data_IF_438925196376
#
_entry.id   IF_438925196376
#
_cell.length_a   1.000
_cell.length_b   1.000
_cell.length_c   1.000
_cell.angle_alpha   90.00
_cell.angle_beta   90.00
_cell.angle_gamma   90.00
#
_symmetry.space_group_name_H-M   'P 1'
#
loop_
_entity.id
_entity.type
_entity.pdbx_description
1 polymer ?
#
# COMPACT_ATOMS: atom_id res chain seq x y z
N UNK A 1 -12.90 -22.75 67.57
CA UNK A 1 -12.49 -23.58 66.68
C UNK A 1 -12.02 -23.26 65.36
N UNK A 2 -10.87 -22.79 65.12
CA UNK A 2 -10.45 -22.32 63.67
C UNK A 2 -10.11 -23.24 62.53
N UNK A 3 -10.18 -23.95 61.71
CA UNK A 3 -9.58 -23.75 60.54
C UNK A 3 -8.69 -23.09 59.55
N UNK A 4 -7.45 -22.49 59.39
CA UNK A 4 -6.42 -23.16 59.24
C UNK A 4 -6.74 -23.07 57.06
N UNK A 5 -5.81 -21.62 56.47
CA UNK A 5 -5.22 -21.56 55.72
C UNK A 5 -4.02 -22.22 54.93
N UNK A 6 -3.98 -22.59 53.87
CA UNK A 6 -2.84 -23.19 53.92
C UNK A 6 -1.32 -22.50 53.26
N UNK A 7 -0.89 -22.51 53.38
CA UNK A 7 0.96 -22.12 53.51
C UNK A 7 1.25 -22.62 52.23
N UNK A 8 1.88 -21.85 51.65
CA UNK A 8 2.87 -21.64 50.37
C UNK A 8 3.92 -21.38 50.77
N UNK A 9 4.76 -22.40 51.16
CA UNK A 9 6.10 -22.18 51.27
C UNK A 9 7.15 -23.00 50.07
N UNK A 10 7.81 -22.42 49.35
CA UNK A 10 8.98 -23.27 48.81
C UNK A 10 9.43 -24.03 47.59
N UNK A 11 9.51 -23.01 46.52
CA UNK A 11 10.26 -23.86 45.39
C UNK A 11 11.42 -22.76 44.49
N UNK A 12 12.88 -23.49 43.99
CA UNK A 12 13.37 -22.98 44.30
C UNK A 12 14.68 -21.94 43.36
N UNK A 13 15.23 -21.43 43.62
CA UNK A 13 15.84 -20.15 42.86
C UNK A 13 16.81 -20.80 42.33
N UNK A 14 16.44 -21.42 40.61
CA UNK A 14 17.38 -21.63 39.81
C UNK A 14 17.98 -20.34 38.88
N UNK A 15 18.67 -19.92 39.21
CA UNK A 15 20.03 -19.36 38.83
C UNK A 15 20.38 -19.48 37.41
N UNK A 16 19.63 -19.38 36.70
CA UNK A 16 20.12 -19.37 34.99
C UNK A 16 20.91 -18.20 34.78
N UNK A 17 22.30 -18.23 34.58
CA UNK A 17 22.84 -17.26 34.12
C UNK A 17 22.90 -17.26 32.63
N UNK A 18 22.10 -16.21 31.88
CA UNK A 18 22.19 -16.24 30.64
C UNK A 18 23.60 -15.31 30.08
N UNK A 19 23.97 -16.03 29.15
CA UNK A 19 25.22 -15.23 28.63
C UNK A 19 24.84 -14.10 27.71
N UNK A 20 25.70 -12.97 28.72
CA UNK A 20 25.92 -11.90 27.72
C UNK A 20 26.50 -11.90 25.96
N UNK A 21 24.99 -11.55 25.28
CA UNK A 21 25.24 -11.43 23.98
C UNK A 21 26.50 -10.45 23.73
N UNK A 22 27.60 -9.65 22.93
CA UNK A 22 28.31 -9.47 22.75
C UNK A 22 27.93 -8.10 21.31
N UNK A 23 28.38 -6.85 22.33
CA UNK A 23 27.73 -5.68 21.90
C UNK A 23 28.85 -5.82 20.31
N UNK A 24 28.02 -5.49 19.67
CA UNK A 24 28.30 -5.22 17.30
C UNK A 24 27.82 -4.22 17.73
N UNK A 25 29.14 -2.51 17.19
CA UNK A 25 29.06 -1.58 17.23
C UNK A 25 28.99 -1.27 15.84
N UNK A 26 27.94 -0.76 14.96
CA UNK A 26 28.10 -0.93 13.57
C UNK A 26 28.36 0.70 13.04
N UNK A 27 29.69 1.12 12.79
CA UNK A 27 30.04 2.05 12.23
C UNK A 27 29.69 2.44 10.64
N UNK A 28 28.97 3.10 10.76
CA UNK A 28 28.23 3.72 9.25
C UNK A 28 29.60 4.48 8.57
N UNK A 29 30.24 4.38 7.51
CA UNK A 29 31.07 5.06 6.88
C UNK A 29 29.69 5.42 5.70
N UNK A 30 30.32 6.87 5.35
CA UNK A 30 29.37 7.73 4.42
C UNK A 30 30.48 7.81 3.28
N UNK A 31 30.02 7.96 2.04
CA UNK A 31 30.67 8.24 0.78
C UNK A 31 29.00 8.98 0.11
N UNK A 32 29.45 10.26 -0.28
CA UNK A 32 28.49 11.04 -0.67
C UNK A 32 29.49 11.33 -1.92
N UNK A 33 29.00 11.42 -3.51
CA UNK A 33 29.50 11.94 -4.83
C UNK A 33 28.81 13.77 -4.69
N UNK A 34 29.41 14.34 -5.47
CA UNK A 34 29.02 15.79 -5.36
C UNK A 34 27.70 16.58 -6.77
N UNK A 35 26.90 16.56 -6.49
CA UNK A 35 25.68 16.37 -8.05
C UNK A 35 26.32 18.51 -8.30
N UNK A 36 26.65 18.05 -9.60
CA UNK A 36 27.16 19.45 -10.25
C UNK A 36 25.75 20.54 -10.59
N UNK A 37 26.30 21.86 -10.64
CA UNK A 37 25.35 22.82 -11.12
C UNK A 37 24.82 23.06 -12.80
N UNK A 38 23.71 23.45 -12.84
CA UNK A 38 23.23 23.30 -13.95
C UNK A 38 22.55 25.01 -14.33
N UNK A 39 23.02 25.60 -15.22
CA UNK A 39 22.56 27.09 -14.98
C UNK A 39 21.52 27.64 -15.48
N UNK A 40 20.83 28.81 -15.55
CA UNK A 40 19.69 29.45 -15.99
C UNK A 40 19.80 30.52 -16.68
N UNK A 41 19.47 30.50 -18.12
CA UNK A 41 19.26 31.83 -18.42
C UNK A 41 18.63 31.99 -19.48
N UNK A 42 17.15 32.45 -19.51
CA UNK A 42 16.60 33.50 -19.77
C UNK A 42 16.31 33.17 -21.77
N UNK A 43 15.41 34.65 -22.34
CA UNK A 43 14.06 34.19 -22.95
C UNK A 43 14.18 34.85 -24.10
N UNK A 44 13.35 34.85 -25.47
CA UNK A 44 13.01 35.91 -26.44
C UNK A 44 12.29 34.87 -27.42
N UNK A 45 10.88 35.67 -27.53
CA UNK A 45 9.92 36.18 -28.32
C UNK A 45 9.55 36.28 -29.97
N UNK A 46 8.30 36.07 -30.03
CA UNK A 46 7.80 36.48 -31.16
C UNK A 46 8.00 36.04 -32.71
N UNK A 47 6.96 35.26 -33.21
CA UNK A 47 6.07 36.35 -34.57
C UNK A 47 5.03 34.95 -35.30
N UNK A 48 4.01 35.41 -35.79
CA UNK A 48 3.02 35.38 -36.32
C UNK A 48 3.34 35.30 -37.80
N UNK A 49 2.79 34.74 -38.52
CA UNK A 49 2.35 34.49 -39.42
C UNK A 49 1.31 33.32 -40.11
N UNK A 50 -0.08 33.78 -41.03
CA UNK A 50 -1.17 32.91 -41.85
C UNK A 50 -1.20 32.99 -42.92
N UNK A 51 -1.75 31.77 -43.00
CA UNK A 51 -2.26 30.95 -44.83
C UNK A 51 -2.87 30.17 -44.09
N UNK A 52 -4.45 29.77 -44.89
CA UNK A 52 -5.39 29.81 -45.36
C UNK A 52 -5.38 28.57 -46.67
N UNK A 53 -6.66 27.98 -46.12
CA UNK A 53 -7.33 27.68 -47.55
C UNK A 53 -7.06 25.80 -47.66
N UNK A 54 -8.12 24.90 -47.59
CA UNK A 54 -9.59 24.68 -48.27
C UNK A 54 -10.32 23.50 -47.37
N UNK A 55 -11.67 23.74 -47.37
CA UNK A 55 -12.31 22.49 -46.86
C UNK A 55 -12.62 21.77 -48.58
N UNK A 56 -12.53 20.01 -47.84
CA UNK A 56 -13.28 19.59 -48.58
C UNK A 56 -13.74 18.58 -47.49
N UNK A 57 -15.39 18.31 -47.81
CA UNK A 57 -16.29 17.29 -47.26
C UNK A 57 -16.82 16.15 -48.33
N UNK A 58 -17.24 14.97 -47.78
CA UNK A 58 -16.86 13.89 -47.01
C UNK A 58 -17.03 12.55 -47.81
N UNK A 59 -15.90 11.37 -48.23
CA UNK A 59 -16.41 10.90 -48.89
C UNK A 59 -15.45 9.11 -47.84
N UNK A 60 -17.21 8.42 -47.72
CA UNK A 60 -17.09 6.86 -47.32
C UNK A 60 -16.26 6.15 -46.94
N UNK A 61 -16.48 5.93 -45.46
CA UNK A 61 -15.84 4.26 -44.74
C UNK A 61 -16.13 3.39 -45.44
N UNK A 62 -15.33 2.41 -45.29
CA UNK A 62 -15.26 1.31 -45.07
C UNK A 62 -15.20 0.40 -43.82
N UNK A 63 -15.87 -0.35 -43.38
CA UNK A 63 -15.67 -1.43 -42.21
C UNK A 63 -14.77 -1.53 -41.27
N UNK A 64 -15.61 -1.77 -40.14
CA UNK A 64 -15.44 -1.87 -38.72
C UNK A 64 -15.20 -3.27 -38.67
N UNK A 65 -13.64 -3.68 -38.52
CA UNK A 65 -12.92 -4.22 -37.30
C UNK A 65 -12.55 -3.41 -36.37
N UNK A 66 -13.18 -2.89 -35.37
CA UNK A 66 -13.16 -2.46 -34.33
C UNK A 66 -12.40 -3.78 -33.19
N UNK A 67 -11.19 -4.20 -33.61
CA UNK A 67 -10.01 -4.70 -32.51
C UNK A 67 -10.94 -4.50 -31.57
N UNK A 68 -11.64 -5.69 -31.29
CA UNK A 68 -11.95 -5.72 -29.45
C UNK A 68 -10.76 -5.76 -28.54
N UNK A 69 -9.89 -4.72 -28.27
CA UNK A 69 -8.50 -4.20 -28.04
C UNK A 69 -9.49 -4.58 -26.40
N UNK A 70 -9.07 -5.58 -26.07
CA UNK A 70 -9.01 -6.23 -24.31
C UNK A 70 -8.70 -5.40 -23.20
N UNK A 71 -9.01 -4.24 -23.35
CA UNK A 71 -8.77 -2.95 -22.49
C UNK A 71 -8.59 -3.51 -21.28
N UNK A 72 -7.23 -3.61 -20.58
CA UNK A 72 -7.09 -3.73 -19.40
C UNK A 72 -7.87 -3.20 -18.06
N UNK A 73 -8.45 -4.27 -17.49
CA UNK A 73 -8.84 -3.35 -16.38
C UNK A 73 -8.82 -2.43 -15.53
N UNK A 74 -9.79 -1.13 -15.70
CA UNK A 74 -9.29 -0.48 -14.72
C UNK A 74 -8.89 -0.31 -13.64
N UNK A 75 -8.13 0.22 -12.95
CA UNK A 75 -7.63 -0.51 -11.36
C UNK A 75 -8.11 0.93 -10.76
N UNK A 76 -8.64 0.76 -9.87
CA UNK A 76 -8.84 1.45 -8.26
C UNK A 76 -8.10 1.07 -6.91
N UNK A 77 -7.83 2.52 -6.22
CA UNK A 77 -6.95 1.98 -5.28
C UNK A 77 -7.73 2.83 -3.71
N UNK A 78 -8.16 1.65 -3.36
CA UNK A 78 -8.82 1.91 -2.20
C UNK A 78 -8.46 2.30 -0.87
N UNK A 79 -8.39 3.21 -0.40
CA UNK A 79 -7.55 3.49 0.97
C UNK A 79 -8.79 3.33 2.00
N UNK A 80 -8.73 3.44 3.23
CA UNK A 80 -9.90 3.58 4.22
C UNK A 80 -10.57 4.87 4.55
N UNK A 81 -9.52 5.66 4.09
CA UNK A 81 -9.63 7.38 4.10
C UNK A 81 -9.70 7.52 5.54
N UNK A 82 -9.44 9.57 5.40
CA UNK A 82 -9.56 10.13 6.91
C UNK A 82 -9.43 11.41 6.49
N UNK A 83 -9.48 12.20 7.73
CA UNK A 83 -10.34 13.43 7.44
C UNK A 83 -8.74 14.68 7.45
N UNK A 84 -8.05 13.70 7.82
CA UNK A 84 -6.32 14.23 7.58
C UNK A 84 -5.77 14.18 6.18
N UNK A 85 -5.81 15.50 5.43
CA UNK A 85 -5.26 15.82 4.28
C UNK A 85 -3.84 15.22 3.53
N UNK A 86 -2.84 14.70 4.45
CA UNK A 86 -1.87 14.11 4.39
C UNK A 86 -1.88 12.67 3.68
N UNK A 87 -3.11 12.01 4.00
CA UNK A 87 -3.59 10.43 3.61
C UNK A 87 -4.16 10.90 1.97
N UNK A 88 -5.15 11.59 1.64
CA UNK A 88 -5.49 11.86 0.63
C UNK A 88 -4.01 12.28 -0.52
N UNK A 89 -3.46 13.13 -0.29
CA UNK A 89 -2.08 13.37 -0.95
C UNK A 89 -1.05 12.75 -1.50
N UNK A 90 -1.26 11.77 -0.07
CA UNK A 90 -0.24 10.13 -0.66
C UNK A 90 -1.12 9.54 -1.46
N UNK A 91 -2.44 9.18 -1.24
CA UNK A 91 -2.66 8.32 -2.28
C UNK A 91 -3.03 9.07 -3.95
N UNK A 92 -3.18 10.40 -3.72
CA UNK A 92 -2.86 10.73 -5.16
C UNK A 92 -1.42 10.79 -5.57
N UNK A 93 -0.84 11.01 -4.83
CA UNK A 93 0.82 10.77 -5.00
C UNK A 93 1.32 9.58 -5.67
N UNK A 94 0.83 8.70 -5.10
CA UNK A 94 0.59 6.48 -5.04
C UNK A 94 -0.05 6.81 -6.91
N UNK A 95 -1.21 7.14 -7.11
CA UNK A 95 -2.09 7.11 -8.17
C UNK A 95 -0.80 7.67 -9.47
N UNK A 96 -0.14 8.81 -9.26
CA UNK A 96 0.50 9.44 -10.30
C UNK A 96 1.62 8.59 -10.54
N UNK A 97 2.91 8.07 -9.68
CA UNK A 97 3.61 7.09 -9.24
C UNK A 97 3.13 5.93 -10.26
N UNK A 98 1.67 4.79 -10.32
CA UNK A 98 1.62 4.02 -10.86
C UNK A 98 0.95 4.33 -12.12
N UNK A 99 0.41 5.96 -12.58
CA UNK A 99 0.60 6.12 -13.95
C UNK A 99 1.71 6.23 -14.58
N UNK A 100 2.91 6.96 -13.83
CA UNK A 100 4.59 6.92 -14.17
C UNK A 100 4.89 5.71 -14.70
N UNK A 101 4.53 4.21 -13.77
CA UNK A 101 4.96 2.68 -14.32
C UNK A 101 4.40 2.04 -14.91
N UNK A 102 2.98 2.47 -15.35
CA UNK A 102 1.79 1.78 -16.04
C UNK A 102 1.01 2.92 -17.10
N UNK A 103 1.31 3.42 -17.62
CA UNK A 103 0.81 4.34 -18.35
C UNK A 103 -0.14 4.34 -19.02
N UNK A 104 -0.35 2.52 -19.51
CA UNK A 104 -1.35 1.90 -20.15
C UNK A 104 -2.56 1.34 -19.03
N UNK A 105 -1.94 1.50 -18.00
CA UNK A 105 -3.68 1.16 -16.49
C UNK A 105 -4.11 2.32 -16.42
N UNK A 106 -5.20 2.41 -16.71
CA UNK A 106 -6.27 3.42 -15.69
C UNK A 106 -6.55 3.28 -14.68
N UNK A 107 -5.92 4.07 -13.54
CA UNK A 107 -5.90 4.07 -12.33
C UNK A 107 -6.26 5.03 -11.48
N UNK A 108 -7.50 4.87 -10.72
CA UNK A 108 -8.38 5.96 -9.97
C UNK A 108 -8.58 5.76 -8.60
N UNK A 109 -8.59 6.84 -7.57
CA UNK A 109 -8.49 6.45 -6.03
C UNK A 109 -9.82 6.79 -5.58
N UNK A 110 -10.06 5.99 -4.74
CA UNK A 110 -11.40 5.72 -4.15
C UNK A 110 -10.93 5.57 -2.25
N UNK A 111 -11.96 6.18 -2.19
CA UNK A 111 -11.58 6.11 -0.31
C UNK A 111 -13.02 5.23 0.55
N UNK A 112 -13.00 4.91 1.07
CA UNK A 112 -14.11 3.81 1.79
C UNK A 112 -14.53 4.71 2.85
N UNK A 113 -14.16 5.86 3.40
CA UNK A 113 -14.91 6.86 4.38
C UNK A 113 -14.21 7.87 4.35
N UNK A 114 -14.36 9.47 4.91
CA UNK A 114 -14.14 10.13 5.66
C UNK A 114 -13.56 11.18 4.65
N UNK A 115 -13.47 11.12 3.25
CA UNK A 115 -12.62 11.63 1.89
C UNK A 115 -14.05 10.68 0.93
N UNK A 116 -13.36 12.03 0.11
CA UNK A 116 -13.95 11.48 -1.29
C UNK A 116 -12.80 11.90 -2.56
N UNK A 117 -13.01 11.28 -3.64
CA UNK A 117 -14.04 10.40 -4.37
C UNK A 117 -15.01 8.99 -3.41
N UNK A 118 -15.56 8.98 -2.92
CA UNK A 118 -16.07 7.46 -2.49
C UNK A 118 -15.27 6.09 -3.04
N UNK A 119 -15.48 5.32 -2.79
CA UNK A 119 -15.54 3.91 -3.84
C UNK A 119 -16.51 3.67 -4.52
N UNK A 120 -18.23 3.84 -4.50
CA UNK A 120 -19.35 4.06 -5.32
C UNK A 120 -19.66 5.15 -6.63
N UNK A 121 -18.83 5.81 -5.97
CA UNK A 121 -18.78 6.93 -6.99
C UNK A 121 -17.83 7.00 -7.63
N UNK A 122 -16.53 6.55 -7.69
CA UNK A 122 -15.06 6.08 -8.55
C UNK A 122 -16.22 5.00 -9.20
N UNK A 123 -16.76 3.69 -8.50
CA UNK A 123 -16.83 2.78 -9.79
C UNK A 123 -17.98 3.15 -10.73
N UNK A 124 -19.33 3.87 -10.20
CA UNK A 124 -20.01 4.51 -10.86
C UNK A 124 -20.00 4.83 -12.33
N UNK A 125 -18.64 6.01 -12.17
CA UNK A 125 -17.98 7.35 -13.21
C UNK A 125 -17.70 6.17 -13.83
N UNK A 126 -17.02 5.30 -13.57
CA UNK A 126 -16.15 4.00 -14.26
C UNK A 126 -17.35 3.62 -15.45
N UNK A 127 -18.45 2.81 -14.61
CA UNK A 127 -18.97 1.98 -15.29
C UNK A 127 -19.85 3.36 -16.83
N UNK A 128 -20.33 4.63 -16.02
CA UNK A 128 -20.56 5.31 -17.10
C UNK A 128 -19.86 5.73 -18.24
N UNK A 129 -18.43 5.24 -18.43
CA UNK A 129 -17.83 5.68 -19.34
C UNK A 129 -17.71 4.62 -19.66
N UNK A 130 -18.19 3.65 -20.18
CA UNK A 130 -18.48 2.03 -21.06
C UNK A 130 -17.47 1.29 -20.41
N UNK A 131 -16.77 0.83 -19.54
CA UNK A 131 -15.68 0.51 -18.84
C UNK A 131 -16.51 -0.62 -17.78
N UNK A 132 -16.22 -2.06 -18.21
CA UNK A 132 -17.25 -3.31 -18.08
C UNK A 132 -16.19 -3.62 -16.88
N UNK A 133 -14.72 -3.59 -16.67
CA UNK A 133 -14.06 -4.50 -15.51
C UNK A 133 -13.50 -3.56 -15.11
N UNK A 134 -13.06 -4.00 -13.96
CA UNK A 134 -12.48 -3.44 -12.61
C UNK A 134 -11.73 -3.90 -11.43
N UNK A 135 -10.97 -3.93 -11.22
CA UNK A 135 -10.12 -4.16 -10.00
C UNK A 135 -9.53 -3.10 -9.09
N UNK A 136 -10.14 -3.47 -7.61
CA UNK A 136 -10.23 -2.67 -6.57
C UNK A 136 -9.04 -3.20 -5.89
N UNK A 137 -7.95 -2.57 -5.18
CA UNK A 137 -6.85 -3.20 -4.85
C UNK A 137 -7.14 -1.79 -3.41
N UNK A 138 -6.99 -2.65 -2.26
CA UNK A 138 -7.06 -1.92 -1.10
C UNK A 138 -5.72 -2.09 -0.54
N UNK A 139 -5.42 -0.75 -0.03
CA UNK A 139 -3.87 0.02 0.50
C UNK A 139 -4.27 -0.14 1.73
N UNK A 140 -4.10 -1.54 2.22
CA UNK A 140 -3.62 -2.07 3.98
C UNK A 140 -2.35 -2.46 3.74
N UNK A 141 -1.95 -2.42 4.90
CA UNK A 141 -0.54 -3.22 5.26
C UNK A 141 -0.61 -3.67 6.20
N UNK A 142 -1.48 -4.44 6.93
CA UNK A 142 -1.24 -5.16 7.87
C UNK A 142 -2.12 -6.27 7.91
N UNK A 143 -3.17 -6.24 6.98
CA UNK A 143 -3.66 -7.43 6.65
C UNK A 143 -3.59 -8.11 5.51
N UNK A 144 -3.37 -8.83 5.54
CA UNK A 144 -2.61 -10.58 4.56
C UNK A 144 -3.93 -10.82 3.43
N UNK A 145 -4.96 -11.56 4.23
CA UNK A 145 -6.54 -11.97 3.51
C UNK A 145 -7.70 -11.42 3.33
N UNK A 146 -7.74 -10.77 4.55
CA UNK A 146 -9.46 -10.47 4.69
C UNK A 146 -9.20 -9.20 4.47
N UNK A 147 -10.26 -8.48 3.61
CA UNK A 147 -10.54 -6.99 2.78
C UNK A 147 -11.27 -6.33 4.20
N UNK A 148 -11.18 -5.04 4.32
CA UNK A 148 -11.93 -4.46 5.09
C UNK A 148 -13.40 -4.43 4.30
N UNK A 149 -14.36 -5.04 5.54
CA UNK A 149 -15.51 -5.14 4.96
C UNK A 149 -16.57 -4.41 4.69
N UNK A 150 -16.25 -3.18 4.31
CA UNK A 150 -16.76 -2.78 3.62
C UNK A 150 -16.95 -2.24 2.22
N UNK A 151 -15.68 -2.95 2.12
CA UNK A 151 -15.48 -3.21 0.17
C UNK A 151 -16.44 -3.84 -0.45
N UNK A 152 -16.64 -4.90 0.23
CA UNK A 152 -17.56 -6.22 -0.45
C UNK A 152 -19.23 -5.32 -0.19
N UNK A 153 -19.38 -4.81 0.68
CA UNK A 153 -21.03 -4.02 0.98
C UNK A 153 -21.00 -2.94 -0.56
N UNK A 154 -19.85 -2.14 -0.39
CA UNK A 154 -19.76 -0.83 -1.54
C UNK A 154 -19.84 -1.12 -2.62
N UNK A 155 -19.02 -2.59 -3.22
CA UNK A 155 -18.45 -3.05 -4.39
C UNK A 155 -20.01 -3.74 -4.45
N UNK A 156 -20.76 -5.01 -3.69
CA UNK A 156 -22.38 -5.46 -4.30
C UNK A 156 -23.55 -4.18 -4.50
N UNK A 157 -23.46 -2.65 -3.56
CA UNK A 157 -24.17 -1.60 -3.97
C UNK A 157 -24.08 -1.09 -5.41
N UNK A 158 -22.53 -1.01 -5.83
CA UNK A 158 -22.10 -1.00 -7.10
C UNK A 158 -22.63 -1.54 -8.09
N UNK A 159 -22.48 -2.95 -8.26
CA UNK A 159 -22.95 -4.10 -9.15
C UNK A 159 -23.99 -4.01 -9.26
N UNK A 160 -24.76 -3.81 -8.33
CA UNK A 160 -26.25 -3.44 -8.36
C UNK A 160 -26.95 -2.58 -9.12
N UNK A 161 -26.48 -1.04 -9.11
CA UNK A 161 -26.86 -0.59 -9.94
C UNK A 161 -26.41 -0.45 -11.54
N UNK A 162 -25.09 -1.00 -11.71
CA UNK A 162 -24.41 -1.44 -12.73
C UNK A 162 -24.47 -3.17 -12.82
N UNK A 163 -25.36 -3.38 -13.10
CA UNK A 163 -25.15 -5.17 -13.96
C UNK A 163 -23.72 -5.38 -14.53
N UNK A 164 -23.65 -4.48 -15.81
CA UNK A 164 -22.70 -4.71 -16.14
C UNK A 164 -20.97 -4.93 -15.98
N UNK A 165 -20.82 -3.98 -15.03
CA UNK A 165 -19.80 -4.19 -14.69
C UNK A 165 -19.51 -5.06 -13.16
N UNK A 166 -18.41 -5.64 -14.22
CA UNK A 166 -17.45 -6.83 -13.62
C UNK A 166 -16.26 -6.30 -12.90
N UNK A 167 -16.62 -6.57 -11.76
CA UNK A 167 -15.58 -5.51 -10.24
C UNK A 167 -14.92 -7.50 -9.60
N UNK A 168 -13.50 -7.24 -9.99
CA UNK A 168 -12.67 -8.04 -9.17
C UNK A 168 -12.19 -7.51 -7.82
N UNK A 169 -11.93 -7.71 -6.76
CA UNK A 169 -11.04 -7.48 -4.91
C UNK A 169 -10.01 -8.04 -5.14
N UNK A 170 -8.74 -7.27 -5.05
CA UNK A 170 -7.63 -8.43 -5.02
C UNK A 170 -7.27 -7.97 -3.29
N UNK A 171 -6.28 -8.77 -3.21
CA UNK A 171 -5.92 -8.84 -1.76
C UNK A 171 -5.36 -7.67 -1.27
N UNK A 172 -5.35 -7.57 0.04
CA UNK A 172 -4.44 -6.32 0.47
C UNK A 172 -3.23 -6.26 0.07
N UNK A 173 -2.71 -5.05 0.20
CA UNK A 173 -0.96 -5.34 -0.34
C UNK A 173 -0.38 -5.45 0.57
N UNK A 174 -0.43 -5.51 2.00
CA UNK A 174 0.49 -5.97 2.96
C UNK A 174 0.33 -7.25 3.86
N UNK A 175 0.99 -7.42 4.79
CA UNK A 175 2.35 -7.09 5.09
C UNK A 175 3.61 -8.09 4.42
N UNK A 176 4.04 -7.33 2.96
CA UNK A 176 5.21 -7.94 2.21
C UNK A 176 6.68 -7.28 2.88
N UNK A 177 7.40 -8.53 2.25
CA UNK A 177 8.63 -8.48 2.44
C UNK A 177 9.42 -7.33 2.15
N UNK A 178 9.34 -7.04 0.76
CA UNK A 178 9.68 -6.16 -0.17
C UNK A 178 9.45 -5.22 0.55
N UNK A 179 8.86 -4.02 1.30
CA UNK A 179 8.28 -3.13 2.02
C UNK A 179 9.60 -3.20 3.35
N UNK A 180 9.93 -3.67 3.83
CA UNK A 180 11.55 -3.84 4.60
C UNK A 180 12.31 -3.05 3.82
N UNK A 181 13.09 -3.04 2.55
CA UNK A 181 13.78 -2.48 2.13
C UNK A 181 13.41 -1.15 2.53
N UNK A 182 12.02 -0.84 2.14
CA UNK A 182 11.60 0.99 2.26
C UNK A 182 11.83 1.08 3.82
N UNK A 183 11.12 0.31 4.23
CA UNK A 183 11.15 0.80 5.78
C UNK A 183 12.93 0.95 6.27
N UNK A 184 13.88 0.51 5.73
CA UNK A 184 15.13 0.27 6.37
C UNK A 184 15.90 1.89 5.24
N UNK A 185 15.16 2.04 4.27
CA UNK A 185 15.97 3.40 3.57
C UNK A 185 15.31 4.54 4.41
N UNK A 186 13.94 4.46 4.81
CA UNK A 186 13.69 5.43 5.78
C UNK A 186 14.00 5.67 7.06
N UNK A 187 14.54 4.33 7.63
CA UNK A 187 14.97 4.64 8.99
C UNK A 187 16.29 4.64 8.93
N UNK A 188 17.46 4.51 8.16
CA UNK A 188 18.85 5.06 7.98
C UNK A 188 17.90 6.56 7.80
N UNK A 189 17.64 6.93 6.61
CA UNK A 189 17.36 8.61 6.41
C UNK A 189 16.90 9.40 7.71
N UNK A 190 16.19 8.57 8.62
CA UNK A 190 15.80 9.24 10.14
C UNK A 190 17.17 9.26 11.24
N UNK A 191 18.09 7.93 10.59
CA UNK A 191 19.34 7.77 11.60
C UNK A 191 20.36 9.04 11.07
N UNK A 192 20.58 9.24 10.01
CA UNK A 192 21.36 9.93 9.21
C UNK A 192 20.81 11.94 10.02
N UNK A 193 19.59 11.95 9.62
CA UNK A 193 19.08 12.95 10.00
C UNK A 193 19.21 13.89 11.98
N UNK A 194 19.16 12.86 12.25
CA UNK A 194 19.25 12.66 13.91
C UNK A 194 20.60 12.70 14.49
N UNK A 195 21.98 12.32 13.33
CA UNK A 195 23.18 12.09 13.78
C UNK A 195 23.65 11.17 14.63
N UNK A 196 22.50 10.11 14.72
CA UNK A 196 22.71 8.46 15.40
C UNK A 196 23.83 7.59 15.56
N UNK A 197 24.56 7.39 16.54
CA UNK A 197 26.03 6.88 16.06
C UNK A 197 25.96 5.36 16.17
N UNK A 198 24.63 4.76 17.47
CA UNK A 198 24.49 3.67 18.00
C UNK A 198 23.10 3.76 17.77
N UNK A 199 23.05 2.03 17.79
CA UNK A 199 21.49 1.81 17.91
C UNK A 199 21.31 0.28 17.84
N UNK A 200 20.79 -0.03 19.01
CA UNK A 200 20.77 -1.38 20.21
C UNK A 200 19.64 -2.23 19.96
N UNK A 201 18.36 -1.44 19.52
CA UNK A 201 17.39 -1.98 19.89
C UNK A 201 16.20 -1.32 18.59
N UNK A 202 15.31 -2.27 18.26
CA UNK A 202 14.23 -1.54 16.68
C UNK A 202 13.22 -1.95 17.00
N UNK A 203 11.61 -1.10 16.75
CA UNK A 203 10.45 -1.46 16.83
C UNK A 203 9.96 -1.33 15.72
N UNK A 204 9.21 -2.21 15.26
CA UNK A 204 8.52 -1.71 13.77
C UNK A 204 7.07 -1.65 14.12
N UNK A 205 6.49 -0.28 13.86
CA UNK A 205 5.69 0.01 14.78
C UNK A 205 4.22 -0.01 13.01
N UNK A 206 3.12 -0.26 13.68
CA UNK A 206 1.92 -0.47 12.58
C UNK A 206 0.73 0.13 12.73
N UNK A 207 -0.25 0.81 11.94
CA UNK A 207 -1.24 1.40 12.21
C UNK A 207 -1.90 0.64 12.97
N UNK A 208 -2.33 -1.11 12.67
CA UNK A 208 -3.21 -1.81 13.17
C UNK A 208 -2.56 -3.15 13.22
N UNK A 209 -3.08 -4.79 13.92
CA UNK A 209 -2.37 -5.62 14.42
C UNK A 209 -3.11 -6.29 12.70
N UNK A 210 -3.86 -5.90 12.14
CA UNK A 210 -3.90 -7.00 10.81
C UNK A 210 -5.04 -7.75 10.83
N UNK A 211 -5.91 -8.46 10.04
CA UNK A 211 -5.82 -10.04 10.02
C UNK A 211 -4.87 -11.22 11.09
N UNK A 212 -5.30 -12.67 11.16
CA UNK A 212 -4.52 -13.16 11.94
C UNK A 212 -3.83 -13.46 11.30
N UNK A 213 -3.34 -13.92 9.86
CA UNK A 213 -2.59 -13.94 9.36
C UNK A 213 -1.53 -12.70 8.79
N UNK A 214 -2.36 -11.52 8.56
CA UNK A 214 -1.45 -10.62 8.77
C UNK A 214 -0.40 -10.29 9.91
N UNK A 215 -1.45 -10.55 10.99
CA UNK A 215 -0.20 -10.30 12.50
C UNK A 215 0.62 -11.15 12.60
N UNK A 216 0.88 -12.72 12.11
CA UNK A 216 2.08 -13.32 11.97
C UNK A 216 2.61 -13.13 11.17
N UNK A 217 2.48 -12.65 10.11
CA UNK A 217 3.62 -12.13 8.46
C UNK A 217 4.04 -11.11 9.59
N UNK A 218 2.90 -10.01 10.18
CA UNK A 218 3.77 -8.90 10.60
C UNK A 218 5.06 -9.06 11.48
N UNK A 219 4.91 -9.76 12.41
CA UNK A 219 5.88 -10.47 13.44
C UNK A 219 7.10 -10.99 12.71
N UNK A 220 6.96 -12.07 11.63
CA UNK A 220 7.37 -12.10 11.04
C UNK A 220 8.11 -11.25 9.76
N UNK A 221 7.92 -10.02 9.63
CA UNK A 221 8.36 -8.87 8.98
C UNK A 221 9.71 -8.78 10.31
N UNK A 222 9.14 -8.45 11.62
CA UNK A 222 10.11 -7.64 12.87
C UNK A 222 10.88 -8.47 12.88
N UNK A 223 10.73 -9.74 13.00
CA UNK A 223 11.90 -11.16 12.99
C UNK A 223 12.63 -10.66 11.55
N UNK A 224 12.58 -10.91 10.34
CA UNK A 224 13.42 -10.70 9.43
C UNK A 224 14.30 -9.66 9.62
N UNK A 225 13.30 -8.34 9.96
CA UNK A 225 14.54 -6.75 9.88
C UNK A 225 15.23 -7.42 11.42
N UNK A 226 14.89 -7.61 12.11
CA UNK A 226 15.73 -7.82 13.48
C UNK A 226 16.81 -8.71 12.93
N UNK A 227 16.75 -10.04 12.15
CA UNK A 227 18.01 -10.88 11.73
C UNK A 227 19.05 -10.10 10.93
N UNK A 228 17.96 -8.96 9.87
CA UNK A 228 18.78 -8.33 9.00
C UNK A 228 19.67 -7.31 9.88
N UNK A 229 19.33 -6.76 10.73
CA UNK A 229 20.55 -5.81 11.38
C UNK A 229 20.79 -5.92 12.54
N UNK A 230 20.80 -7.59 12.94
CA UNK A 230 21.08 -8.23 14.29
C UNK A 230 20.98 -7.48 15.46
N UNK A 231 19.80 -7.27 15.50
CA UNK A 231 19.46 -6.45 16.58
C UNK A 231 17.89 -6.93 17.09
N UNK A 232 17.25 -6.77 18.57
CA UNK A 232 16.37 -7.15 18.66
C UNK A 232 15.28 -6.19 18.15
N UNK A 233 14.11 -6.66 17.59
CA UNK A 233 13.25 -5.73 17.23
C UNK A 233 11.87 -6.73 17.77
N UNK A 234 11.15 -5.40 18.43
CA UNK A 234 9.89 -5.96 18.70
C UNK A 234 8.83 -4.88 17.76
N UNK A 235 7.05 -5.33 18.02
CA UNK A 235 6.60 -4.66 17.32
C UNK A 235 5.31 -4.04 18.23
N UNK A 236 5.01 -2.73 17.60
CA UNK A 236 3.89 -1.67 18.31
C UNK A 236 3.13 -1.54 17.08
N UNK A 237 1.61 -1.24 17.65
CA UNK A 237 0.31 -0.59 17.26
C UNK A 237 -0.39 0.09 17.81
N UNK A 238 -0.76 1.19 16.47
CA UNK A 238 -1.27 2.51 16.82
C UNK A 238 -2.68 2.47 17.30
N UNK A 239 -3.07 1.54 17.25
CA UNK A 239 -4.90 1.58 17.60
C UNK A 239 -5.23 0.84 18.61
N UNK A 240 -4.23 0.50 19.69
CA UNK A 240 -4.46 -0.23 21.20
C UNK A 240 -4.97 -1.54 21.16
N UNK A 241 -5.00 -2.51 19.71
CA UNK A 241 -5.26 -3.34 19.59
C UNK A 241 -3.69 -4.31 19.96
N UNK A 242 -2.66 -3.77 20.33
CA UNK A 242 -1.28 -4.26 20.93
C UNK A 242 -0.59 -3.77 21.65
N UNK A 243 0.71 -3.95 21.55
CA UNK A 243 1.59 -3.21 22.57
C UNK A 243 1.61 -1.76 21.72
N UNK A 244 1.68 -1.02 22.50
CA UNK A 244 1.96 0.75 22.37
C UNK A 244 3.28 0.71 22.18
N UNK A 245 3.48 1.95 21.39
CA UNK A 245 5.66 2.02 20.99
C UNK A 245 5.97 2.62 22.56
N UNK A 246 5.64 2.69 23.40
CA UNK A 246 6.10 3.07 24.55
C UNK A 246 6.36 1.73 25.75
N UNK A 247 5.34 0.75 25.43
CA UNK A 247 5.31 -0.62 26.11
C UNK A 247 6.22 -1.28 24.91
N UNK A 248 6.59 -1.30 23.68
CA UNK A 248 7.22 -1.98 23.15
C UNK A 248 9.40 -1.22 23.82
N UNK A 249 8.99 0.08 23.74
CA UNK A 249 10.37 0.38 24.39
C UNK A 249 10.98 0.08 25.69
N UNK A 250 9.72 -0.16 26.53
CA UNK A 250 10.03 -0.66 27.56
C UNK A 250 10.34 -2.01 28.01
N UNK A 251 9.79 -2.75 27.12
CA UNK A 251 10.24 -3.83 26.71
C UNK A 251 11.72 -3.93 26.06
N UNK A 252 12.08 -3.42 25.61
CA UNK A 252 13.76 -3.27 24.98
C UNK A 252 14.52 -2.97 26.33
N UNK A 253 14.02 -2.17 26.53
CA UNK A 253 14.42 -1.50 27.99
C UNK A 253 15.08 -2.12 28.92
N UNK A 254 14.02 -3.05 29.53
CA UNK A 254 14.22 -4.04 30.13
C UNK A 254 15.46 -5.07 29.73
N UNK A 255 15.63 -5.32 28.96
CA UNK A 255 16.58 -6.15 27.97
C UNK A 255 18.23 -5.41 28.10
N UNK A 256 18.09 -4.81 28.99
CA UNK A 256 19.47 -3.53 28.54
C UNK A 256 19.26 -2.46 27.47
N UNK A 257 18.68 -2.79 26.38
CA UNK A 257 18.47 -1.51 25.51
C UNK A 257 18.52 -0.02 25.22
N UNK A 258 19.52 0.82 24.97
CA UNK A 258 19.20 2.53 25.36
C UNK A 258 19.03 2.81 23.52
N UNK A 259 19.80 2.35 22.93
CA UNK A 259 19.99 3.27 21.58
C UNK A 259 18.81 2.83 21.04
N UNK A 260 17.47 3.01 21.13
CA UNK A 260 16.08 2.49 20.21
C UNK A 260 15.78 3.01 19.02
N UNK A 261 15.56 2.56 17.82
CA UNK A 261 14.29 3.56 16.71
C UNK A 261 13.62 2.98 16.27
N UNK A 262 12.71 3.45 15.63
CA UNK A 262 11.02 3.04 15.27
C UNK A 262 11.40 3.21 13.76
N UNK A 263 10.94 2.46 13.41
CA UNK A 263 10.40 1.98 11.85
C UNK A 263 8.67 2.08 11.78
N UNK A 264 8.54 3.28 11.03
CA UNK A 264 7.02 3.27 11.15
C UNK A 264 6.65 2.55 9.43
N UNK A 265 5.73 1.25 9.57
CA UNK A 265 5.37 0.69 8.48
C UNK A 265 4.20 1.15 8.32
N UNK A 266 3.59 2.40 7.80
CA UNK A 266 2.76 3.34 7.75
C UNK A 266 2.73 3.71 5.88
N UNK A 267 1.64 4.05 5.49
CA UNK A 267 1.71 4.55 4.31
C UNK A 267 1.93 5.98 4.16
N UNK A 268 0.97 6.36 5.48
CA UNK A 268 1.00 8.14 5.32
C UNK A 268 1.55 8.29 6.71
N UNK A 269 2.17 9.74 6.62
CA UNK A 269 1.93 10.60 7.90
C UNK A 269 0.88 11.08 8.70
N UNK A 270 -0.38 10.14 8.85
CA UNK A 270 -1.31 10.37 9.34
C UNK A 270 -1.53 10.51 11.24
N UNK A 271 -2.15 10.66 11.20
CA UNK A 271 -2.55 11.39 12.93
C UNK A 271 -2.56 10.00 13.46
N UNK A 272 -2.36 8.78 13.25
CA UNK A 272 -2.51 8.05 13.83
C UNK A 272 -0.92 7.56 13.98
N UNK A 273 0.08 7.95 12.86
CA UNK A 273 1.54 7.72 12.68
C UNK A 273 1.99 9.06 13.86
N UNK A 274 1.26 9.95 13.42
CA UNK A 274 2.10 11.17 14.09
C UNK A 274 2.13 11.46 15.43
N UNK A 275 0.71 10.50 16.26
CA UNK A 275 0.64 10.44 17.58
C UNK A 275 1.95 9.08 18.19
N UNK A 276 1.94 8.70 17.33
CA UNK A 276 2.66 7.18 17.77
C UNK A 276 4.46 8.07 17.49
N UNK A 277 4.52 8.82 16.37
CA UNK A 277 6.03 8.80 16.58
C UNK A 277 6.38 9.84 17.62
N UNK A 278 5.52 11.27 17.91
CA UNK A 278 5.41 11.88 18.74
C UNK A 278 5.88 11.22 20.36
N UNK A 279 4.79 10.07 20.94
CA UNK A 279 5.05 9.61 21.99
C UNK A 279 5.82 8.72 21.73
N UNK A 280 6.94 7.63 20.82
CA UNK A 280 8.10 7.53 20.53
C UNK A 280 9.39 8.47 21.21
N UNK A 281 8.99 9.58 20.25
CA UNK A 281 10.13 10.85 20.35
C UNK A 281 10.46 11.06 22.04
N UNK A 282 8.76 11.25 22.71
CA UNK A 282 9.05 11.53 24.55
C UNK A 282 9.69 10.64 25.01
N UNK A 283 9.32 9.22 24.63
CA UNK A 283 9.23 8.50 25.52
C UNK A 283 11.33 8.37 25.25
N UNK A 284 11.90 9.09 24.42
CA UNK A 284 13.60 8.48 23.96
C UNK A 284 13.94 7.89 22.99
N UNK A 285 13.07 7.63 21.49
CA UNK A 285 13.74 6.98 20.87
C UNK A 285 14.68 7.99 20.18
N UNK A 286 15.95 7.28 19.65
CA UNK A 286 16.83 8.13 18.71
C UNK A 286 16.23 8.77 17.53
N UNK A 287 15.81 8.06 16.72
CA UNK A 287 15.31 8.42 15.92
C UNK A 287 13.66 7.68 15.77
N UNK A 288 12.79 7.99 14.69
CA UNK A 288 11.46 7.57 13.91
C UNK A 288 11.52 7.87 12.91
N UNK A 289 11.35 7.04 11.99
CA UNK A 289 11.20 6.79 10.48
C UNK A 289 10.37 7.66 9.85
N UNK A 290 10.53 8.19 8.64
CA UNK A 290 8.98 8.70 7.76
C UNK A 290 8.32 7.58 7.72
N UNK A 291 7.06 7.55 7.14
CA UNK A 291 6.22 6.66 6.61
C UNK A 291 7.02 6.27 5.67
N UNK A 292 6.06 4.84 4.84
CA UNK A 292 6.75 4.39 3.69
C UNK A 292 6.70 5.09 2.57
N UNK A 293 5.37 6.10 2.53
CA UNK A 293 4.82 6.85 1.66
C UNK A 293 4.80 6.15 0.26
N UNK A 294 4.49 6.66 -0.52
CA UNK A 294 4.26 6.63 -2.13
C UNK A 294 5.80 6.27 -3.00
N UNK A 295 6.65 5.40 -2.37
CA UNK A 295 8.04 5.10 -3.14
C UNK A 295 6.98 3.90 -4.38
N UNK A 296 7.76 3.65 -5.32
CA UNK A 296 7.87 3.04 -6.43
C UNK A 296 7.48 1.64 -6.10
N UNK A 297 8.73 1.05 -4.79
CA UNK A 297 7.85 -0.70 -4.43
C UNK A 297 6.80 -0.37 -4.11
N UNK A 298 5.88 0.49 -3.38
CA UNK A 298 4.45 0.25 -3.27
C UNK A 298 3.45 0.06 -4.44
N UNK A 299 3.75 1.05 -5.37
CA UNK A 299 3.08 1.16 -6.34
C UNK A 299 3.63 -0.24 -7.54
N UNK A 300 4.17 -0.54 -7.29
CA UNK A 300 4.89 -2.24 -7.96
C UNK A 300 3.90 -3.27 -7.19
N UNK A 301 4.09 -3.07 -5.63
CA UNK A 301 3.13 -3.81 -5.12
C UNK A 301 1.58 -3.84 -5.44
N UNK A 302 1.08 -2.63 -5.75
CA UNK A 302 -0.18 -2.49 -6.15
C UNK A 302 -0.28 -3.22 -7.34
N UNK A 303 0.36 -2.56 -8.35
CA UNK A 303 0.74 -3.25 -9.76
C UNK A 303 0.20 -4.65 -9.70
N UNK A 304 0.80 -5.81 -8.62
CA UNK A 304 1.04 -7.12 -8.62
C UNK A 304 0.33 -7.61 -8.07
N UNK A 305 -0.52 -6.94 -7.25
CA UNK A 305 -1.69 -7.41 -6.94
C UNK A 305 -3.24 -6.87 -7.84
N UNK A 306 -2.78 -5.93 -8.39
CA UNK A 306 -3.92 -5.77 -9.52
C UNK A 306 -3.66 -7.07 -10.60
N UNK A 307 -2.24 -7.31 -10.98
CA UNK A 307 -2.23 -7.88 -11.82
C UNK A 307 -3.03 -9.56 -11.81
N UNK A 308 -2.61 -9.77 -10.67
CA UNK A 308 -2.97 -11.09 -10.10
C UNK A 308 -5.17 -11.05 -9.79
N UNK A 309 -5.22 -10.74 -9.54
CA UNK A 309 -6.77 -9.88 -9.18
C UNK A 309 -7.61 -9.65 -10.95
N UNK A 310 -7.18 -9.44 -11.68
CA UNK A 310 -6.90 -9.28 -13.32
C UNK A 310 -7.28 -10.12 -13.55
N UNK A 311 -6.41 -11.54 -13.37
CA UNK A 311 -6.48 -12.97 -14.36
C UNK A 311 -8.07 -13.26 -13.68
N UNK A 312 -8.61 -13.12 -12.65
CA UNK A 312 -9.85 -13.69 -11.92
C UNK A 312 -10.98 -13.02 -12.84
N UNK A 313 -10.66 -11.60 -13.89
CA UNK A 313 -11.78 -11.02 -14.55
C UNK A 313 -12.00 -11.87 -16.39
N UNK A 314 -10.49 -12.44 -16.25
CA UNK A 314 -10.74 -13.58 -17.60
C UNK A 314 -11.29 -14.30 -18.17
N UNK A 315 -11.88 -14.38 -18.90
CA UNK A 315 -12.99 -16.21 -19.34
C UNK A 315 -12.26 -17.07 -19.34
N UNK A 316 -12.55 -18.22 -18.91
CA UNK A 316 -12.13 -19.38 -18.57
C UNK A 316 -12.90 -20.72 -19.11
N UNK A 317 -12.62 -21.37 -20.21
CA UNK A 317 -13.35 -22.56 -20.12
C UNK A 317 -13.69 -23.59 -18.79
N UNK A 318 -14.52 -24.47 -19.52
CA UNK A 318 -14.61 -25.51 -17.70
C UNK A 318 -13.52 -25.86 -18.51
N UNK A 319 -12.32 -26.28 -18.58
CA UNK A 319 -11.28 -26.98 -19.11
C UNK A 319 -10.18 -26.15 -18.78
N UNK A 320 -10.04 -24.72 -17.77
CA UNK A 320 -9.44 -23.64 -17.93
C UNK A 320 -8.79 -23.13 -19.00
N UNK A 321 -8.84 -22.96 -20.14
CA UNK A 321 -8.18 -22.85 -21.45
C UNK A 321 -9.17 -21.28 -21.26
N UNK A 322 -8.24 -20.52 -22.05
CA UNK A 322 -8.49 -18.80 -22.46
C UNK A 322 -9.75 -19.66 -23.26
N UNK A 323 -10.93 -18.92 -22.67
CA UNK A 323 -11.98 -18.75 -23.87
C UNK A 323 -11.93 -17.51 -24.18
N UNK A 324 -11.82 -17.38 -25.70
CA UNK A 324 -11.08 -15.85 -26.46
C UNK A 324 -13.23 -16.13 -26.52
N UNK A 325 -13.21 -14.60 -26.25
CA UNK A 325 -15.12 -13.97 -25.88
C UNK A 325 -15.85 -14.47 -27.43
N UNK A 326 -16.86 -15.64 -27.66
CA UNK A 326 -17.43 -16.16 -28.87
C UNK A 326 -17.82 -14.56 -29.76
N UNK A 327 -17.40 -14.41 -31.02
CA UNK A 327 -17.72 -13.34 -32.08
C UNK A 327 -19.12 -13.16 -31.75
N UNK A 328 -19.50 -12.02 -31.46
CA UNK A 328 -21.04 -11.29 -31.97
C UNK A 328 -21.39 -11.77 -32.87
N UNK A 329 -22.35 -13.13 -33.43
CA UNK A 329 -22.87 -13.09 -34.73
C UNK A 329 -23.73 -12.57 -34.77
N UNK A 330 -24.21 -10.95 -34.55
CA UNK A 330 -25.03 -10.26 -35.42
C UNK A 330 -25.97 -11.18 -36.07
N UNK A 331 -27.57 -11.36 -35.99
CA UNK A 331 -28.19 -11.81 -36.64
C UNK A 331 -28.34 -11.59 -38.18
N UNK A 332 -27.88 -12.01 -38.83
CA UNK A 332 -28.23 -11.55 -40.53
C UNK A 332 -29.80 -11.56 -40.58
N UNK A 333 -30.18 -9.96 -40.78
CA UNK A 333 -31.11 -10.25 -40.93
C UNK A 333 -32.08 -10.88 -42.12
N UNK A 334 -33.07 -11.54 -41.73
CA UNK A 334 -33.51 -12.01 -43.05
C UNK A 334 -33.98 -10.89 -43.97
N UNK A 335 -33.52 -10.97 -44.94
CA UNK A 335 -34.33 -9.99 -46.13
C UNK A 335 -35.69 -10.53 -46.55
N UNK A 336 -36.38 -10.40 -45.88
CA UNK A 336 -37.96 -10.24 -47.06
C UNK A 336 -37.92 -9.79 -47.79
N UNK A 337 -38.00 -10.53 -49.04
CA UNK A 337 -38.28 -10.11 -50.01
C UNK A 337 -39.54 -10.52 -50.49
N UNK A 338 -40.20 -9.59 -50.10
CA UNK A 338 -41.76 -8.90 -50.72
C UNK A 338 -41.59 -8.77 -52.43
N UNK A 339 -42.95 -9.29 -52.46
CA UNK A 339 -44.25 -9.68 -53.81
C UNK A 339 -42.98 -9.12 -55.19
#
# INVERSE_FOLDING_TARGET
>A
MSPSGPSWQGLPRGRHAYPLAKRHHLTLRTQVPACGTLDLASPQLFSQDAHVNAARTPSQQPGTMEDTAMTAPTLVIAARGSRDQRVARATQALKAELTRLRPEVDAHVAFLDSCLPSLPQVLGTVAGSGVDEVVVVPLDLTHAIEVDPRIDGLVAQTTHQHPALRVSVARPIGPEASLLTLLDARLRSALAAARVLELDGLILSSATTGDVRGTALLARRARQWSTHHRLPCLTAVADGSGPSVAQAMQGLRSQGRRHIAVGSFFLAADERWAVQADQARRVGAVAVSEPLGTAAEVAELVLARYAFAAMELLPFDERGNFAAPEPEVAPIGALAFGA
#
